data_IF_769787027697
#
_entry.id   IF_769787027697
#
_cell.length_a   1.000
_cell.length_b   1.000
_cell.length_c   1.000
_cell.angle_alpha   90.00
_cell.angle_beta   90.00
_cell.angle_gamma   90.00
#
_symmetry.space_group_name_H-M   'P 1'
#
loop_
_entity.id
_entity.type
_entity.pdbx_description
1 polymer ?
#
# COMPACT_ATOMS: atom_id res chain seq x y z
N UNK A 1 17.88 7.14 10.90
CA UNK A 1 17.41 6.79 9.57
C UNK A 1 15.85 5.52 9.18
N UNK A 2 15.88 4.69 10.38
CA UNK A 2 14.64 3.98 10.59
C UNK A 2 13.59 4.68 10.14
N UNK A 3 13.18 5.86 11.16
CA UNK A 3 11.89 6.72 10.94
C UNK A 3 11.75 7.11 10.22
N UNK A 4 12.53 7.84 9.20
CA UNK A 4 12.31 8.27 8.12
C UNK A 4 11.66 7.47 6.63
N UNK A 5 12.44 6.37 6.78
CA UNK A 5 12.40 4.70 5.98
C UNK A 5 10.92 4.34 6.43
N UNK A 6 10.84 4.12 7.65
CA UNK A 6 9.18 3.73 8.22
C UNK A 6 7.97 4.78 7.72
N UNK A 7 7.96 6.25 7.59
CA UNK A 7 7.35 7.28 7.21
C UNK A 7 7.31 7.49 6.08
N UNK A 8 8.12 7.18 4.93
CA UNK A 8 7.77 6.77 4.05
C UNK A 8 7.23 5.75 3.49
N UNK A 9 7.54 4.62 3.93
CA UNK A 9 6.45 3.67 4.13
C UNK A 9 4.97 3.06 3.96
N UNK A 10 4.80 4.20 4.92
CA UNK A 10 3.13 4.54 6.09
C UNK A 10 3.06 5.35 4.95
N UNK A 11 2.91 6.54 4.29
CA UNK A 11 3.04 7.34 3.60
C UNK A 11 2.44 6.92 1.96
N UNK A 12 3.36 5.97 1.44
CA UNK A 12 2.70 5.49 0.61
C UNK A 12 1.76 4.36 0.52
N UNK A 13 1.98 3.95 1.60
CA UNK A 13 0.50 2.89 2.45
C UNK A 13 -0.69 3.63 2.58
N UNK A 14 -0.96 4.61 2.70
CA UNK A 14 -1.85 5.64 2.75
C UNK A 14 -2.40 5.69 1.21
N UNK A 15 -1.52 6.56 0.72
CA UNK A 15 -1.80 6.48 -0.45
C UNK A 15 -2.03 5.45 -1.77
N UNK A 16 -1.48 4.23 -1.31
CA UNK A 16 -1.94 3.37 -2.04
C UNK A 16 -3.59 2.65 -1.74
N UNK A 17 -3.53 2.81 -0.45
CA UNK A 17 -4.84 2.45 -0.08
C UNK A 17 -5.79 3.35 -0.63
N UNK A 18 -6.08 4.65 -0.54
CA UNK A 18 -6.86 5.52 -0.98
C UNK A 18 -6.77 5.40 -2.34
N UNK A 19 -5.85 4.83 -3.10
CA UNK A 19 -5.62 4.80 -4.51
C UNK A 19 -6.41 3.54 -5.12
N UNK A 20 -6.16 2.57 -4.23
CA UNK A 20 -6.87 1.21 -4.61
C UNK A 20 -8.39 1.41 -4.33
N UNK A 21 -9.13 1.78 -3.05
CA UNK A 21 -10.36 2.29 -3.60
C UNK A 21 -11.07 3.03 -4.44
N UNK A 22 -10.42 4.42 -4.78
CA UNK A 22 -10.90 4.99 -6.13
C UNK A 22 -10.90 4.19 -7.58
N UNK A 23 -9.47 3.74 -7.96
CA UNK A 23 -9.63 2.55 -9.20
C UNK A 23 -10.22 1.62 -8.68
N UNK A 24 -10.46 0.74 -7.92
CA UNK A 24 -11.25 -0.30 -7.73
C UNK A 24 -13.05 0.28 -8.06
N UNK A 25 -13.56 1.20 -7.29
CA UNK A 25 -14.52 1.97 -7.56
C UNK A 25 -14.89 2.26 -9.61
N UNK A 26 -13.69 2.92 -10.02
CA UNK A 26 -13.33 3.64 -11.15
C UNK A 26 -13.85 2.26 -12.08
N UNK A 27 -13.09 0.73 -11.78
CA UNK A 27 -13.05 -0.29 -12.66
C UNK A 27 -14.63 -0.97 -12.48
N UNK A 28 -15.19 -0.84 -11.19
CA UNK A 28 -16.77 -1.33 -11.41
C UNK A 28 -17.68 -0.86 -11.99
N UNK A 29 -17.35 0.59 -11.91
CA UNK A 29 -18.07 1.46 -12.71
C UNK A 29 -18.31 0.91 -14.38
N UNK A 30 -16.67 1.00 -14.65
CA UNK A 30 -16.69 0.55 -16.41
C UNK A 30 -17.02 -0.52 -16.28
N UNK A 31 -16.86 -1.92 -15.45
CA UNK A 31 -17.38 -2.67 -16.04
C UNK A 31 -18.45 -2.91 -16.35
N UNK A 32 -19.21 -2.36 -15.62
CA UNK A 32 -20.62 -2.51 -15.42
C UNK A 32 -21.18 -2.22 -16.78
N UNK A 33 -20.26 -1.07 -17.47
CA UNK A 33 -20.79 -0.73 -19.14
C UNK A 33 -20.30 -0.95 -19.96
N UNK A 34 -18.55 -1.89 -19.58
CA UNK A 34 -18.01 -2.01 -21.07
C UNK A 34 -17.61 -3.73 -21.04
N UNK A 35 -16.95 -4.22 -20.04
CA UNK A 35 -16.29 -5.49 -19.51
C UNK A 35 -15.23 -5.30 -18.72
N UNK A 36 -15.68 -6.57 -17.98
CA UNK A 36 -14.08 -6.75 -16.64
C UNK A 36 -12.92 -6.20 -17.09
N UNK A 37 -12.35 -6.78 -18.43
CA UNK A 37 -11.14 -6.63 -18.80
C UNK A 37 -11.27 -4.87 -19.78
N UNK A 38 -11.08 -4.09 -18.68
CA UNK A 38 -11.11 -2.93 -18.75
C UNK A 38 -9.85 -2.11 -18.55
N UNK A 39 -9.90 -0.85 -19.00
CA UNK A 39 -8.51 -0.18 -18.67
C UNK A 39 -7.72 -0.01 -17.41
N UNK A 40 -9.28 0.39 -16.48
CA UNK A 40 -9.34 0.44 -15.17
C UNK A 40 -8.65 -0.40 -13.97
N UNK A 41 -9.01 -1.80 -14.43
CA UNK A 41 -8.36 -3.05 -13.99
C UNK A 41 -6.78 -2.77 -13.37
N UNK A 42 -6.24 -2.43 -14.48
CA UNK A 42 -4.66 -2.06 -14.66
C UNK A 42 -4.27 -1.57 -13.37
N UNK A 43 -5.00 0.22 -13.66
CA UNK A 43 -5.14 0.89 -11.94
C UNK A 43 -4.90 0.45 -10.60
N UNK A 44 -6.42 -0.11 -10.87
CA UNK A 44 -6.53 -0.97 -9.18
C UNK A 44 -5.73 -2.53 -9.07
N UNK A 45 -5.56 -3.16 -9.82
CA UNK A 45 -3.94 -4.01 -9.87
C UNK A 45 -3.22 -3.16 -9.52
N UNK A 46 -2.58 -2.42 -10.03
CA UNK A 46 -1.60 -1.57 -9.84
C UNK A 46 -1.26 -1.30 -8.20
N UNK A 47 -2.38 -0.08 -7.62
CA UNK A 47 -2.38 0.00 -6.44
C UNK A 47 -2.68 -1.27 -5.52
N UNK A 48 -3.36 -2.30 -5.80
CA UNK A 48 -3.14 -2.94 -4.96
C UNK A 48 -1.77 -4.08 -4.72
N UNK A 49 -1.28 -3.99 -6.05
CA UNK A 49 0.14 -4.61 -5.96
C UNK A 49 0.96 -3.53 -4.78
N UNK A 50 1.04 -2.20 -5.08
CA UNK A 50 1.68 -1.27 -4.41
C UNK A 50 1.29 -1.36 -3.01
N UNK A 51 0.30 -1.47 -2.56
CA UNK A 51 -0.12 -1.62 -1.22
C UNK A 51 0.25 -3.01 -0.42
N UNK A 52 0.86 -4.25 -1.35
CA UNK A 52 1.06 -5.65 -1.30
C UNK A 52 3.08 -5.02 -0.48
N UNK A 53 3.60 -4.73 -1.76
CA UNK A 53 4.72 -3.74 -1.64
C UNK A 53 4.97 -2.92 -0.66
N UNK A 54 4.33 -2.03 0.12
CA UNK A 54 4.14 -0.96 1.08
C UNK A 54 4.91 -2.35 2.58
N UNK A 55 3.18 -2.91 2.56
CA UNK A 55 3.54 -4.02 3.50
C UNK A 55 4.60 -5.39 3.61
N UNK A 56 5.11 -5.41 2.38
CA UNK A 56 6.43 -6.00 2.58
C UNK A 56 7.34 -5.42 3.08
N UNK A 57 7.57 -4.45 2.29
CA UNK A 57 8.84 -3.51 2.83
C UNK A 57 8.82 -2.68 4.26
N UNK A 58 7.53 -2.79 5.06
CA UNK A 58 7.50 -2.36 6.26
C UNK A 58 7.82 -3.47 7.39
N UNK A 59 7.07 -4.68 6.82
CA UNK A 59 7.75 -5.99 7.68
C UNK A 59 8.98 -6.42 7.24
N UNK A 60 9.71 -6.00 6.41
CA UNK A 60 11.46 -6.29 6.23
C UNK A 60 12.41 -5.02 7.07
N UNK A 61 11.61 -3.62 7.39
CA UNK A 61 11.79 -2.84 8.19
C UNK A 61 12.34 -2.91 9.38
N UNK A 62 10.89 -3.95 10.00
CA UNK A 62 10.83 -4.26 10.91
C UNK A 62 11.36 -5.05 11.71
N UNK A 63 12.13 -6.14 10.60
CA UNK A 63 12.89 -7.26 11.20
C UNK A 63 14.34 -7.13 11.40
N UNK A 64 14.88 -6.09 9.90
CA UNK A 64 16.63 -5.90 9.93
C UNK A 64 16.77 -4.79 10.57
N UNK A 65 15.71 -3.58 11.26
CA UNK A 65 16.15 -2.64 11.86
C UNK A 65 15.22 -2.58 13.05
N UNK A 66 14.71 -3.34 14.18
CA UNK A 66 14.09 -3.54 15.09
C UNK A 66 14.40 -1.92 15.99
N UNK A 67 13.00 -1.41 16.00
CA UNK A 67 12.77 -0.02 16.29
C UNK A 67 13.68 -0.20 17.91
N UNK A 68 14.67 0.83 17.84
CA UNK A 68 15.51 1.42 19.25
C UNK A 68 15.03 2.12 20.07
N UNK A 69 13.36 1.76 20.53
CA UNK A 69 12.93 1.88 21.64
C UNK A 69 13.38 1.24 22.29
N UNK A 70 13.95 1.14 23.59
CA UNK A 70 13.96 0.83 24.74
C UNK A 70 12.94 0.72 25.13
N UNK A 71 12.66 -0.48 25.08
CA UNK A 71 11.78 -1.52 25.85
C UNK A 71 11.95 -0.81 27.40
N UNK A 72 11.58 -0.08 28.01
CA UNK A 72 11.23 0.21 29.49
C UNK A 72 10.42 -0.89 30.64
N UNK A 73 11.64 -1.83 30.14
CA UNK A 73 11.41 -2.90 30.96
C UNK A 73 11.69 -2.43 32.59
N UNK A 74 10.59 -2.85 33.76
CA UNK A 74 10.74 -2.45 35.02
C UNK A 74 11.67 -3.43 35.63
#
# INVERSE_FOLDING_TARGET
MWSAAALIVLTVRVLATIATVFFTIAWLVAAVRSSLLNGWLWWAAGAAIAMAISWYLYSYLRVRYPSTSRRWEP
#
